data_IF_867513717309
#
_entry.id   IF_867513717309
#
_cell.length_a   1.000
_cell.length_b   1.000
_cell.length_c   1.000
_cell.angle_alpha   90.00
_cell.angle_beta   90.00
_cell.angle_gamma   90.00
#
_symmetry.space_group_name_H-M   'P 1'
#
loop_
_entity.id
_entity.type
_entity.pdbx_description
1 polymer ?
#
# COMPACT_ATOMS: atom_id res chain seq x y z
N UNK A 1 68.84 7.94 -20.73
CA UNK A 1 67.74 8.89 -21.09
C UNK A 1 66.63 7.93 -21.77
N UNK A 2 67.11 6.76 -22.03
CA UNK A 2 65.46 5.77 -22.21
C UNK A 2 65.13 5.11 -21.32
N UNK A 3 65.15 4.64 -20.41
CA UNK A 3 64.29 3.79 -19.40
C UNK A 3 63.23 4.67 -18.17
N UNK A 4 63.93 5.79 -18.35
CA UNK A 4 62.43 6.45 -17.46
C UNK A 4 61.04 7.06 -18.58
N UNK A 5 61.24 6.91 -19.43
CA UNK A 5 60.01 6.62 -20.39
C UNK A 5 59.20 6.12 -20.46
N UNK A 6 59.40 4.81 -20.02
CA UNK A 6 58.70 3.39 -20.78
C UNK A 6 57.99 2.91 -19.31
N UNK A 7 58.24 3.67 -17.93
CA UNK A 7 58.10 3.70 -16.59
C UNK A 7 56.75 4.36 -15.93
N UNK A 8 57.11 5.55 -17.14
CA UNK A 8 55.22 6.40 -16.65
C UNK A 8 54.36 5.98 -17.94
N UNK A 9 54.42 5.93 -18.88
CA UNK A 9 53.65 5.16 -19.72
C UNK A 9 52.47 3.90 -19.27
N UNK A 10 53.47 3.09 -18.84
CA UNK A 10 52.86 1.70 -17.80
C UNK A 10 51.85 1.94 -16.90
N UNK A 11 52.49 2.71 -16.27
CA UNK A 11 51.50 3.44 -14.91
C UNK A 11 50.69 3.63 -15.03
N UNK A 12 50.89 4.86 -16.11
CA UNK A 12 48.93 5.46 -16.60
C UNK A 12 48.03 4.15 -17.34
N UNK A 13 48.01 3.32 -17.95
CA UNK A 13 47.75 2.01 -18.74
C UNK A 13 47.35 1.02 -17.62
N UNK A 14 48.08 0.88 -16.40
CA UNK A 14 47.12 -0.19 -15.89
C UNK A 14 46.32 0.23 -15.06
N UNK A 15 46.48 1.90 -14.52
CA UNK A 15 45.25 2.71 -13.88
C UNK A 15 44.07 2.42 -14.88
N UNK A 16 44.08 2.96 -15.91
CA UNK A 16 42.75 2.85 -16.37
C UNK A 16 42.48 1.23 -16.58
N UNK A 17 43.07 0.29 -16.70
CA UNK A 17 42.36 -1.27 -17.01
C UNK A 17 41.87 -1.29 -15.72
N UNK A 18 42.11 -1.05 -14.81
CA UNK A 18 42.11 -1.01 -13.33
C UNK A 18 40.33 -0.58 -13.21
N UNK A 19 40.04 0.76 -13.49
CA UNK A 19 38.90 1.47 -13.08
C UNK A 19 37.87 0.79 -14.61
N UNK A 20 38.39 0.10 -15.59
CA UNK A 20 37.42 -0.04 -16.61
C UNK A 20 36.63 -1.70 -16.18
N UNK A 21 38.02 -2.30 -15.50
CA UNK A 21 37.15 -3.62 -14.36
C UNK A 21 36.03 -3.31 -13.37
N UNK A 22 35.96 -2.25 -12.45
CA UNK A 22 35.03 -1.99 -11.78
C UNK A 22 34.11 -1.45 -12.68
N UNK A 23 34.02 -0.64 -13.66
CA UNK A 23 33.20 -0.38 -14.14
C UNK A 23 32.24 -1.72 -14.79
N UNK A 24 32.87 -2.31 -15.49
CA UNK A 24 32.20 -3.71 -16.48
C UNK A 24 31.61 -4.32 -15.11
N UNK A 25 32.49 -4.87 -14.27
CA UNK A 25 31.98 -5.05 -12.95
C UNK A 25 30.30 -5.01 -12.15
N UNK A 26 30.53 -3.85 -11.65
CA UNK A 26 29.36 -2.90 -11.25
C UNK A 26 28.12 -3.00 -12.40
N UNK A 27 28.17 -2.68 -13.34
CA UNK A 27 27.36 -2.86 -14.75
C UNK A 27 26.70 -4.53 -14.71
N UNK A 28 27.89 -5.35 -14.81
CA UNK A 28 27.12 -6.96 -14.60
C UNK A 28 26.33 -7.35 -13.42
N UNK A 29 27.36 -6.84 -11.90
CA UNK A 29 26.20 -7.16 -11.30
C UNK A 29 24.62 -6.01 -11.18
N UNK A 30 24.84 -4.88 -11.57
CA UNK A 30 23.23 -4.27 -11.83
C UNK A 30 22.53 -5.04 -12.90
N UNK A 31 23.32 -5.84 -14.19
CA UNK A 31 22.79 -6.44 -15.25
C UNK A 31 21.88 -7.58 -14.63
N UNK A 32 22.67 -8.34 -13.55
CA UNK A 32 22.21 -9.70 -12.83
C UNK A 32 21.48 -9.11 -11.62
N UNK A 33 21.23 -7.84 -11.19
CA UNK A 33 20.10 -8.16 -10.49
C UNK A 33 18.93 -7.77 -11.22
N UNK A 34 18.98 -7.17 -12.56
CA UNK A 34 17.44 -7.36 -13.44
C UNK A 34 17.29 -8.76 -13.87
N UNK A 35 18.11 -9.50 -13.75
CA UNK A 35 17.85 -10.75 -14.64
C UNK A 35 17.17 -11.52 -13.73
N UNK A 36 18.37 -11.58 -12.27
CA UNK A 36 17.73 -12.31 -11.20
C UNK A 36 16.09 -11.80 -10.45
N UNK A 37 15.46 -10.77 -10.75
CA UNK A 37 14.24 -10.15 -10.40
C UNK A 37 13.41 -11.34 -10.68
N UNK A 38 12.99 -12.05 -9.92
CA UNK A 38 11.93 -13.68 -9.97
C UNK A 38 10.76 -12.22 -10.05
N UNK A 39 10.31 -13.46 -11.40
CA UNK A 39 9.08 -13.22 -12.17
C UNK A 39 7.63 -12.90 -11.40
N UNK A 40 7.32 -13.03 -10.07
CA UNK A 40 6.53 -12.95 -9.61
C UNK A 40 6.81 -11.59 -8.99
N UNK A 41 7.65 -11.04 -8.95
CA UNK A 41 7.66 -9.28 -8.45
C UNK A 41 7.77 -8.89 -10.00
N UNK A 42 7.95 -9.06 -10.90
CA UNK A 42 8.08 -8.59 -12.15
C UNK A 42 6.47 -8.65 -12.84
N UNK A 43 5.65 -9.70 -12.11
CA UNK A 43 3.95 -9.96 -12.75
C UNK A 43 2.81 -8.88 -11.27
N UNK A 44 4.10 -8.39 -10.04
CA UNK A 44 3.04 -8.68 -8.88
C UNK A 44 2.03 -9.17 -8.96
N UNK A 45 0.96 -9.21 -6.79
CA UNK A 45 -0.32 -9.29 -7.65
C UNK A 45 -0.82 -8.02 -7.99
N UNK A 46 -1.74 -8.00 -8.71
CA UNK A 46 -2.80 -7.45 -9.39
C UNK A 46 -3.32 -6.19 -7.78
N UNK A 47 -2.91 -4.93 -8.15
CA UNK A 47 -3.74 -4.12 -7.30
C UNK A 47 -4.96 -3.54 -7.59
N UNK A 48 -5.56 -4.58 -6.65
CA UNK A 48 -7.08 -4.50 -7.03
C UNK A 48 -7.47 -2.88 -6.39
N UNK A 49 -7.77 -1.96 -7.54
CA UNK A 49 -8.34 -0.28 -6.86
C UNK A 49 -9.80 -0.92 -6.99
N UNK A 50 -10.67 -0.60 -6.44
CA UNK A 50 -11.77 -0.99 -6.16
C UNK A 50 -12.85 0.37 -6.43
N UNK A 51 -13.18 0.05 -7.67
CA UNK A 51 -14.33 1.24 -7.93
C UNK A 51 -15.70 1.46 -6.84
N UNK A 52 -16.08 2.26 -7.68
CA UNK A 52 -17.36 2.76 -6.60
C UNK A 52 -18.41 1.55 -6.63
N UNK A 53 -18.51 1.14 -8.14
CA UNK A 53 -19.90 0.14 -8.13
C UNK A 53 -19.29 -1.42 -7.49
N UNK A 54 -17.96 -1.40 -7.41
CA UNK A 54 -17.47 -2.53 -6.69
C UNK A 54 -17.61 -2.38 -5.10
N UNK A 55 -17.31 -1.34 -4.27
CA UNK A 55 -17.77 -0.72 -3.01
C UNK A 55 -19.43 -0.78 -2.98
N UNK A 56 -20.37 -0.95 -3.60
CA UNK A 56 -21.73 -0.51 -4.01
C UNK A 56 -22.00 -2.50 -4.01
N UNK A 57 -21.50 -2.86 -4.72
CA UNK A 57 -21.49 -4.38 -4.64
C UNK A 57 -21.44 -4.92 -3.27
N UNK A 58 -20.08 -4.98 -2.95
CA UNK A 58 -19.98 -5.71 -1.64
C UNK A 58 -20.20 -5.19 -0.51
N UNK A 59 -21.04 -3.46 -0.53
CA UNK A 59 -21.89 -3.13 0.65
C UNK A 59 -23.05 -3.70 0.22
N UNK A 60 -23.63 -4.10 -0.60
CA UNK A 60 -25.04 -4.51 -1.00
C UNK A 60 -25.05 -5.87 -0.91
N UNK A 61 -23.73 -6.54 -1.05
CA UNK A 61 -23.78 -8.26 -0.64
C UNK A 61 -23.65 -8.53 0.54
N UNK A 62 -23.36 -7.67 1.48
CA UNK A 62 -22.62 -8.09 2.81
C UNK A 62 -23.93 -8.68 3.54
N UNK A 63 -25.16 -8.11 3.07
CA UNK A 63 -26.86 -8.59 3.74
C UNK A 63 -26.93 -9.43 3.12
N UNK A 64 -26.43 -10.52 2.02
CA UNK A 64 -26.94 -11.83 1.43
C UNK A 64 -25.96 -12.60 1.95
N UNK A 65 -24.84 -12.24 2.98
CA UNK A 65 -24.08 -13.37 2.97
C UNK A 65 -25.06 -14.71 4.15
N UNK A 66 -24.70 -15.96 4.09
CA UNK A 66 -26.12 -16.57 4.63
C UNK A 66 -27.30 -16.96 3.72
N UNK A 67 -27.02 -16.34 3.02
CA UNK A 67 -28.67 -17.02 2.10
C UNK A 67 -28.24 -17.21 0.65
N UNK A 68 -28.77 -17.47 -0.47
CA UNK A 68 -28.45 -17.99 -1.84
C UNK A 68 -30.21 -17.99 -2.22
N UNK A 69 -30.12 -17.32 -3.52
CA UNK A 69 -31.26 -16.68 -4.19
C UNK A 69 -30.45 -17.90 -5.36
N UNK A 70 -29.70 -18.37 -5.81
CA UNK A 70 -29.23 -19.11 -6.67
C UNK A 70 -29.01 -20.62 -6.30
N UNK A 71 -29.63 -21.65 -6.89
CA UNK A 71 -29.23 -22.98 -6.57
C UNK A 71 -27.84 -23.44 -6.74
N UNK A 72 -27.00 -22.95 -7.79
CA UNK A 72 -25.88 -23.29 -8.48
C UNK A 72 -24.54 -22.84 -7.39
N UNK A 73 -24.50 -23.64 -5.82
CA UNK A 73 -23.41 -23.03 -5.37
C UNK A 73 -22.23 -23.68 -6.13
N UNK A 74 -21.33 -23.01 -6.76
CA UNK A 74 -20.16 -22.93 -7.46
C UNK A 74 -19.49 -21.55 -6.52
N UNK A 75 -18.28 -22.19 -6.29
CA UNK A 75 -17.39 -21.06 -5.70
C UNK A 75 -16.65 -19.92 -6.67
N UNK A 76 -17.15 -19.29 -7.39
CA UNK A 76 -17.05 -18.49 -8.35
C UNK A 76 -17.92 -17.33 -8.36
N UNK A 77 -17.08 -16.15 -7.80
CA UNK A 77 -17.68 -14.67 -7.46
C UNK A 77 -18.45 -14.60 -8.70
N UNK A 78 -17.80 -14.54 -10.22
CA UNK A 78 -18.38 -14.42 -11.15
C UNK A 78 -20.07 -14.77 -11.67
N UNK A 79 -19.55 -15.81 -10.87
CA UNK A 79 -21.63 -16.83 -11.08
C UNK A 79 -22.52 -16.32 -10.38
N UNK A 80 -21.93 -16.23 -8.66
CA UNK A 80 -22.83 -15.47 -7.74
C UNK A 80 -23.41 -13.86 -8.32
N UNK A 81 -22.37 -12.82 -9.00
CA UNK A 81 -22.86 -11.92 -8.91
C UNK A 81 -23.84 -11.76 -10.39
N UNK A 82 -23.75 -12.82 -11.14
CA UNK A 82 -24.80 -12.91 -12.08
C UNK A 82 -26.27 -13.02 -12.10
N UNK A 83 -25.98 -14.15 -10.69
CA UNK A 83 -27.42 -14.10 -10.19
C UNK A 83 -27.90 -12.95 -9.83
N UNK A 84 -27.44 -12.31 -8.94
CA UNK A 84 -27.85 -10.72 -8.79
C UNK A 84 -29.32 -9.96 -10.25
N UNK A 85 -28.28 -10.57 -11.70
CA UNK A 85 -29.08 -9.60 -12.37
C UNK A 85 -30.04 -10.33 -12.85
N UNK A 86 -29.74 -11.93 -13.24
CA UNK A 86 -30.73 -13.00 -13.83
C UNK A 86 -31.74 -13.35 -12.67
N UNK A 87 -31.62 -13.15 -11.52
CA UNK A 87 -32.26 -13.67 -10.44
C UNK A 87 -33.81 -12.60 -10.17
N UNK A 88 -35.06 -12.79 -10.33
CA UNK A 88 -35.92 -11.76 -9.98
C UNK A 88 -35.91 -11.43 -8.65
N UNK A 89 -35.91 -12.33 -7.38
CA UNK A 89 -35.62 -12.04 -5.99
C UNK A 89 -34.52 -11.26 -5.37
N UNK A 90 -32.97 -12.29 -5.97
CA UNK A 90 -31.89 -11.46 -6.30
C UNK A 90 -31.65 -10.07 -6.42
N UNK A 91 -32.15 -9.91 -8.11
CA UNK A 91 -32.23 -8.56 -8.40
C UNK A 91 -33.58 -7.00 -7.72
N UNK A 92 -34.14 -7.97 -7.06
CA UNK A 92 -35.09 -6.62 -6.22
C UNK A 92 -34.69 -6.47 -5.26
N UNK A 93 -33.78 -7.62 -4.32
CA UNK A 93 -33.06 -6.58 -3.32
C UNK A 93 -32.25 -6.54 -3.26
N UNK A 94 -31.16 -6.55 -4.28
CA UNK A 94 -30.13 -5.44 -4.52
C UNK A 94 -30.78 -4.17 -5.38
N UNK A 95 -32.08 -4.40 -6.05
CA UNK A 95 -32.24 -3.15 -6.29
C UNK A 95 -32.45 -1.91 -5.42
N UNK A 96 -33.22 -2.44 -4.40
CA UNK A 96 -33.70 -1.54 -3.57
C UNK A 96 -32.46 -1.35 -2.74
N UNK A 97 -31.53 -2.04 -2.35
CA UNK A 97 -30.09 -1.69 -1.58
C UNK A 97 -29.54 -0.39 -2.81
N UNK A 98 -29.41 -0.44 -4.35
CA UNK A 98 -29.09 0.19 -4.79
C UNK A 98 -29.75 1.50 -4.97
N UNK A 99 -30.55 1.49 -5.12
CA UNK A 99 -31.75 3.08 -4.95
C UNK A 99 -31.69 3.48 -3.55
N UNK A 100 -31.63 3.02 -2.55
CA UNK A 100 -31.74 3.26 -1.09
C UNK A 100 -29.83 3.92 -0.75
N UNK A 101 -29.06 2.86 -1.69
CA UNK A 101 -27.69 3.42 -0.45
C UNK A 101 -26.66 4.24 -1.50
N UNK A 102 -27.32 3.67 -3.04
CA UNK A 102 -26.26 4.05 -3.79
C UNK A 102 -26.54 4.69 -5.14
N UNK A 103 -27.69 5.45 -5.14
CA UNK A 103 -28.53 5.86 -6.51
C UNK A 103 -27.75 6.33 -8.07
N UNK A 104 -26.77 6.84 -7.55
CA UNK A 104 -25.57 7.23 -8.68
C UNK A 104 -25.09 6.35 -9.14
N UNK A 105 -25.35 4.80 -8.44
CA UNK A 105 -24.66 3.65 -9.40
C UNK A 105 -25.45 2.96 -9.94
N UNK A 106 -26.59 3.17 -10.11
CA UNK A 106 -27.71 2.54 -10.62
C UNK A 106 -27.48 1.76 -11.92
N UNK A 107 -27.08 3.41 -12.79
CA UNK A 107 -26.77 3.01 -14.25
C UNK A 107 -25.35 2.19 -14.73
N UNK A 108 -24.34 2.12 -13.59
CA UNK A 108 -23.25 1.36 -13.65
C UNK A 108 -23.60 -0.03 -12.97
N UNK A 109 -24.68 0.14 -12.38
CA UNK A 109 -25.39 -1.42 -12.31
C UNK A 109 -25.81 -2.30 -13.49
N UNK A 110 -26.35 -1.69 -13.74
CA UNK A 110 -27.72 -2.13 -15.38
C UNK A 110 -26.26 -2.47 -15.95
N UNK A 111 -25.52 -1.18 -16.63
CA UNK A 111 -24.22 -1.52 -17.48
C UNK A 111 -23.63 -2.81 -16.90
N UNK A 112 -23.25 -2.91 -15.88
CA UNK A 112 -22.46 -4.24 -15.61
C UNK A 112 -23.38 -5.29 -15.71
N UNK A 113 -24.39 -5.83 -15.59
CA UNK A 113 -25.33 -6.49 -15.89
C UNK A 113 -25.05 -7.00 -17.24
N UNK A 114 -25.42 -5.63 -18.04
CA UNK A 114 -25.58 -5.62 -19.73
C UNK A 114 -24.42 -6.34 -20.28
N UNK A 115 -22.98 -5.42 -19.96
CA UNK A 115 -21.94 -5.69 -20.59
C UNK A 115 -21.00 -6.62 -20.12
N UNK A 116 -20.91 -7.24 -18.94
CA UNK A 116 -20.17 -8.24 -18.33
C UNK A 116 -21.06 -9.91 -18.46
N UNK A 117 -22.31 -9.92 -17.79
CA UNK A 117 -23.11 -10.72 -18.09
C UNK A 117 -24.10 -11.21 -19.28
N UNK A 118 -24.36 -10.07 -20.03
CA UNK A 118 -25.27 -10.46 -21.50
C UNK A 118 -26.83 -10.56 -21.19
N UNK A 119 -27.11 -9.86 -20.04
CA UNK A 119 -28.57 -9.71 -19.73
C UNK A 119 -28.96 -8.45 -20.35
N UNK A 120 -30.14 -8.85 -20.33
CA UNK A 120 -30.62 -7.26 -21.37
C UNK A 120 -31.52 -6.65 -19.72
N UNK A 121 -30.70 -6.14 -19.07
CA UNK A 121 -31.64 -5.16 -18.14
C UNK A 121 -31.84 -3.46 -18.51
N UNK A 122 -32.73 -3.04 -18.44
CA UNK A 122 -33.46 -2.17 -18.64
C UNK A 122 -33.61 -0.77 -17.42
N UNK A 123 -33.66 0.08 -17.60
CA UNK A 123 -33.86 1.13 -16.03
C UNK A 123 -35.02 1.23 -15.97
N UNK A 124 -36.38 0.36 -16.97
CA UNK A 124 -37.74 -0.21 -16.56
C UNK A 124 -37.35 -1.04 -15.59
N UNK A 125 -37.25 -2.11 -16.01
CA UNK A 125 -36.88 -3.75 -15.58
C UNK A 125 -36.23 -3.49 -14.29
N UNK A 126 -35.15 -2.24 -13.77
CA UNK A 126 -34.37 -1.85 -12.50
C UNK A 126 -35.78 -1.50 -11.61
N UNK A 127 -36.23 -0.59 -12.54
CA UNK A 127 -37.30 0.52 -11.32
C UNK A 127 -38.87 -0.97 -11.24
N UNK A 128 -39.17 -1.66 -11.70
CA UNK A 128 -40.09 -2.75 -11.96
C UNK A 128 -39.50 -3.73 -10.65
N UNK A 129 -38.40 -4.00 -10.68
CA UNK A 129 -38.02 -4.66 -9.45
C UNK A 129 -37.45 -4.01 -8.32
N UNK A 130 -37.63 -3.10 -8.22
CA UNK A 130 -37.57 -2.29 -6.70
C UNK A 130 -39.19 -2.17 -6.48
N UNK A 131 -40.37 -2.16 -7.09
CA UNK A 131 -41.83 -2.21 -6.88
C UNK A 131 -42.05 -3.85 -6.17
N UNK A 132 -41.12 -4.56 -7.35
CA UNK A 132 -41.68 -6.04 -6.60
C UNK A 132 -40.77 -6.54 -5.37
N UNK A 133 -39.91 -5.67 -4.93
CA UNK A 133 -39.52 -5.94 -3.93
C UNK A 133 -40.39 -4.94 -2.60
N UNK A 134 -41.05 -3.96 -3.30
CA UNK A 134 -41.71 -3.60 -1.85
C UNK A 134 -42.94 -4.27 -1.98
N UNK A 135 -43.34 -4.92 -2.66
CA UNK A 135 -44.58 -5.55 -2.39
C UNK A 135 -44.34 -7.30 -1.70
N UNK A 136 -43.39 -7.80 -2.40
CA UNK A 136 -43.03 -9.00 -1.99
C UNK A 136 -41.75 -9.26 -0.92
N UNK A 137 -41.07 -8.41 -0.52
CA UNK A 137 -39.82 -8.33 0.57
C UNK A 137 -40.14 -8.78 1.52
N UNK A 138 -39.90 -10.17 2.07
CA UNK A 138 -40.25 -10.90 3.79
C UNK A 138 -38.48 -10.56 4.59
N UNK A 139 -38.87 -10.43 5.93
CA UNK A 139 -37.97 -10.50 6.67
C UNK A 139 -36.85 -11.72 6.89
N UNK A 140 -35.81 -11.81 7.23
CA UNK A 140 -34.98 -12.79 6.92
C UNK A 140 -35.66 -13.80 7.96
N UNK A 141 -35.44 -14.94 7.56
CA UNK A 141 -35.69 -16.01 8.26
C UNK A 141 -34.40 -16.35 9.53
N UNK A 142 -35.24 -16.53 10.67
CA UNK A 142 -34.09 -16.85 11.81
C UNK A 142 -33.39 -18.34 11.03
N UNK A 143 -31.52 -17.85 11.28
CA UNK A 143 -30.82 -18.87 10.91
C UNK A 143 -31.26 -20.00 11.96
N UNK A 144 -31.77 -20.87 11.12
CA UNK A 144 -31.82 -22.42 11.45
C UNK A 144 -30.65 -23.26 11.72
N UNK A 145 -29.61 -23.11 12.16
CA UNK A 145 -28.66 -24.14 11.65
C UNK A 145 -27.38 -23.60 12.65
N UNK A 146 -26.18 -24.76 12.93
CA UNK A 146 -25.18 -24.50 13.42
C UNK A 146 -24.27 -23.04 12.47
N UNK A 147 -23.35 -23.01 13.04
CA UNK A 147 -22.05 -21.78 13.10
C UNK A 147 -21.70 -21.73 11.58
N UNK A 148 -21.47 -23.33 10.98
CA UNK A 148 -21.48 -23.15 9.58
C UNK A 148 -22.14 -23.98 8.71
N UNK A 149 -23.59 -24.06 8.60
CA UNK A 149 -24.64 -24.03 7.44
C UNK A 149 -24.31 -23.78 6.57
N UNK A 150 -24.73 -24.73 5.52
CA UNK A 150 -24.18 -23.75 4.34
C UNK A 150 -25.70 -23.00 3.49
N UNK A 151 -25.48 -22.10 3.02
CA UNK A 151 -26.79 -20.60 2.73
C UNK A 151 -27.78 -21.11 2.53
N UNK A 152 -28.85 -20.55 3.52
CA UNK A 152 -30.43 -20.76 3.11
C UNK A 152 -30.87 -20.28 1.73
N UNK A 153 -31.31 -21.39 1.08
CA UNK A 153 -32.00 -21.00 0.06
C UNK A 153 -33.54 -19.93 0.05
N UNK A 154 -33.39 -18.78 -0.38
CA UNK A 154 -34.75 -18.07 -0.08
C UNK A 154 -34.87 -17.35 -1.51
N UNK A 155 -36.96 -18.04 -2.13
CA UNK A 155 -37.54 -17.64 -2.95
C UNK A 155 -38.42 -16.42 -3.06
N UNK A 156 -37.68 -15.62 -2.46
CA UNK A 156 -38.23 -14.57 -2.25
C UNK A 156 -37.36 -13.17 -1.96
N UNK A 157 -37.97 -11.63 -2.19
CA UNK A 157 -36.68 -11.12 -1.76
C UNK A 157 -36.50 -10.55 -0.66
N UNK A 158 -35.21 -10.27 -0.14
CA UNK A 158 -35.07 -10.44 1.71
C UNK A 158 -35.19 -8.83 2.07
N UNK A 159 -35.92 -8.56 2.86
CA UNK A 159 -36.00 -7.42 3.69
C UNK A 159 -35.26 -7.01 4.27
N UNK A 160 -34.52 -6.08 3.69
CA UNK A 160 -33.40 -4.94 4.18
C UNK A 160 -33.79 -3.95 5.41
N UNK A 161 -32.99 -4.11 6.65
CA UNK A 161 -32.82 -2.75 7.31
C UNK A 161 -32.23 -1.89 6.66
N UNK A 162 -32.65 -1.02 6.43
CA UNK A 162 -32.56 0.66 5.62
C UNK A 162 -31.12 1.36 6.84
N UNK A 163 -31.40 0.85 7.77
CA UNK A 163 -30.50 1.62 8.98
C UNK A 163 -29.41 1.29 8.78
N UNK A 164 -29.31 0.10 8.89
CA UNK A 164 -27.99 -1.15 8.45
C UNK A 164 -27.71 -1.05 7.40
N UNK A 165 -28.23 -1.21 5.81
CA UNK A 165 -27.43 -0.44 4.64
C UNK A 165 -26.94 0.69 4.69
N UNK A 166 -27.42 1.95 5.16
CA UNK A 166 -26.75 2.80 5.56
C UNK A 166 -25.16 2.89 6.06
N UNK A 167 -25.38 2.31 7.22
CA UNK A 167 -24.14 2.27 8.28
C UNK A 167 -23.13 0.95 7.25
N UNK A 168 -23.37 0.06 6.56
CA UNK A 168 -22.73 -0.95 6.42
C UNK A 168 -22.28 -0.07 4.97
N UNK A 169 -22.78 0.75 4.13
CA UNK A 169 -22.42 1.61 3.09
C UNK A 169 -21.14 2.86 3.79
N UNK A 170 -21.25 3.19 4.86
CA UNK A 170 -20.30 4.15 5.36
C UNK A 170 -18.96 3.27 5.52
N UNK A 171 -19.28 2.36 6.40
CA UNK A 171 -18.14 1.20 6.72
C UNK A 171 -17.44 0.72 5.51
N UNK A 172 -17.89 0.10 3.99
CA UNK A 172 -17.72 -0.06 2.98
C UNK A 172 -16.96 1.32 2.37
N UNK A 173 -17.24 2.59 2.29
CA UNK A 173 -16.75 3.43 1.42
C UNK A 173 -15.56 3.77 2.63
N UNK A 174 -15.26 3.78 3.75
CA UNK A 174 -14.23 4.05 4.78
C UNK A 174 -13.32 3.10 4.67
N UNK A 175 -13.55 1.64 4.42
CA UNK A 175 -12.78 0.67 4.46
C UNK A 175 -12.22 0.47 3.33
N UNK A 176 -12.99 0.63 2.04
CA UNK A 176 -12.26 0.17 0.70
C UNK A 176 -11.91 1.67 0.14
N UNK A 177 -12.33 2.64 0.68
CA UNK A 177 -11.60 3.85 0.49
C UNK A 177 -10.69 4.51 0.83
N UNK A 178 -10.11 3.77 2.18
CA UNK A 178 -8.84 4.02 2.66
C UNK A 178 -7.95 3.04 2.19
N UNK A 179 -8.20 1.20 1.96
CA UNK A 179 -7.36 1.09 0.81
C UNK A 179 -6.96 1.14 -0.03
N UNK A 180 -8.31 1.56 -1.23
CA UNK A 180 -7.56 2.49 -2.12
C UNK A 180 -6.65 3.46 -2.08
N UNK A 181 -6.79 4.57 -1.09
CA UNK A 181 -5.82 5.55 -0.56
C UNK A 181 -4.76 5.02 -0.10
N UNK A 182 -4.47 3.91 0.83
CA UNK A 182 -3.28 3.08 1.39
C UNK A 182 -2.51 2.71 0.21
N UNK A 183 -2.83 2.18 -0.72
CA UNK A 183 -1.98 1.93 -1.92
C UNK A 183 -1.44 3.09 -2.49
N UNK A 184 -2.34 3.89 -2.54
CA UNK A 184 -1.51 4.90 -3.75
C UNK A 184 -0.47 5.67 -2.71
N UNK A 185 -0.68 5.86 -1.50
CA UNK A 185 0.50 6.70 -0.15
C UNK A 185 1.54 5.46 -0.58
N UNK A 186 1.16 4.35 -0.42
CA UNK A 186 2.14 3.42 -0.13
C UNK A 186 3.20 3.29 -1.85
N UNK A 187 2.71 3.90 -2.55
CA UNK A 187 3.02 3.50 -4.05
C UNK A 187 4.46 5.05 -3.69
N UNK A 188 3.83 6.05 -3.93
CA UNK A 188 4.21 7.37 -3.49
C UNK A 188 5.75 7.11 -2.84
N UNK A 189 5.03 6.58 -1.52
CA UNK A 189 6.21 6.95 -0.06
C UNK A 189 7.90 5.54 -0.55
N UNK A 190 7.11 4.04 -1.35
CA UNK A 190 8.32 3.72 -1.91
C UNK A 190 8.79 4.18 -2.57
N UNK A 191 8.11 5.17 -3.87
CA UNK A 191 8.86 5.85 -4.95
C UNK A 191 9.93 6.61 -4.43
N UNK A 192 9.48 7.43 -3.53
CA UNK A 192 10.13 8.43 -2.56
C UNK A 192 11.75 8.29 -1.75
N UNK A 193 11.75 6.78 -1.53
CA UNK A 193 12.23 5.95 -0.62
C UNK A 193 13.62 5.72 -1.80
N UNK A 194 13.30 5.00 -3.08
CA UNK A 194 14.01 4.81 -4.06
C UNK A 194 14.64 5.68 -4.23
N UNK A 195 14.10 6.88 -4.78
CA UNK A 195 15.15 8.32 -5.15
C UNK A 195 15.78 8.21 -3.87
N UNK A 196 15.14 8.56 -2.71
CA UNK A 196 16.39 9.30 -2.03
C UNK A 196 17.93 7.87 -1.97
N UNK A 197 17.55 6.98 -2.09
CA UNK A 197 18.71 5.41 -2.39
C UNK A 197 19.34 5.75 -3.49
N UNK A 198 18.96 5.65 -4.56
CA UNK A 198 19.45 6.53 -5.73
C UNK A 198 20.25 7.33 -6.10
N UNK A 199 20.11 8.70 -5.31
CA UNK A 199 20.89 9.83 -4.89
C UNK A 199 21.79 9.36 -4.34
N UNK A 200 22.02 8.54 -3.08
CA UNK A 200 22.91 8.41 -2.26
C UNK A 200 23.49 7.49 -3.02
N UNK A 201 23.27 6.40 -3.79
CA UNK A 201 24.12 5.39 -4.77
C UNK A 201 24.83 6.04 -5.07
N UNK A 202 24.42 7.32 -6.21
CA UNK A 202 24.81 8.17 -7.10
C UNK A 202 25.76 9.13 -6.10
N UNK A 203 26.06 9.22 -4.94
CA UNK A 203 27.04 9.81 -3.92
C UNK A 203 27.90 9.00 -4.11
N UNK A 204 28.27 8.31 -3.67
CA UNK A 204 28.94 6.39 -3.38
C UNK A 204 29.88 6.21 -4.50
N UNK A 205 29.07 6.04 -5.61
CA UNK A 205 29.71 5.75 -6.79
C UNK A 205 30.74 6.44 -7.87
N UNK A 206 29.59 7.97 -7.82
CA UNK A 206 30.98 8.98 -7.99
C UNK A 206 32.36 9.38 -7.27
N UNK A 207 32.38 9.18 -6.27
CA UNK A 207 33.82 8.70 -5.73
C UNK A 207 34.57 7.80 -6.22
N UNK A 208 34.02 6.65 -6.64
CA UNK A 208 34.74 5.10 -7.62
C UNK A 208 35.01 5.70 -8.52
N UNK A 209 34.27 6.15 -9.25
CA UNK A 209 34.46 6.26 -10.37
C UNK A 209 35.39 7.81 -11.28
N UNK A 210 35.27 8.65 -9.96
CA UNK A 210 35.73 10.37 -10.37
C UNK A 210 36.40 10.35 -9.13
N UNK A 211 37.09 9.85 -8.22
CA UNK A 211 37.91 10.30 -6.98
C UNK A 211 38.49 11.37 -7.13
N UNK A 212 39.39 11.89 -8.05
CA UNK A 212 40.19 13.52 -8.87
C UNK A 212 39.03 14.08 -8.63
N UNK A 213 37.85 14.10 -8.95
CA UNK A 213 36.68 15.01 -9.29
C UNK A 213 36.42 15.31 -7.50
N UNK A 214 36.07 14.26 -6.88
CA UNK A 214 35.63 14.38 -5.33
C UNK A 214 36.63 14.72 -4.23
N UNK A 215 37.99 14.86 -4.68
CA UNK A 215 39.10 15.35 -4.16
C UNK A 215 39.40 16.53 -4.45
N UNK A 216 38.87 17.26 -5.35
CA UNK A 216 39.19 18.34 -5.65
C UNK A 216 37.61 19.37 -4.55
N UNK A 217 36.66 19.22 -4.33
CA UNK A 217 35.63 19.44 -3.37
C UNK A 217 35.74 19.22 -1.65
N UNK A 218 36.77 17.96 -1.59
CA UNK A 218 36.46 16.81 -0.04
C UNK A 218 38.37 17.81 0.10
N UNK A 219 38.95 18.49 -0.34
CA UNK A 219 40.02 18.87 -0.36
C UNK A 219 40.64 19.80 0.80
N UNK A 220 41.70 20.42 0.74
CA UNK A 220 42.24 21.32 2.11
C UNK A 220 41.39 22.18 2.33
N UNK A 221 40.92 23.24 1.33
CA UNK A 221 39.73 24.15 1.51
C UNK A 221 38.43 23.40 2.59
N UNK A 222 37.96 22.52 2.15
CA UNK A 222 36.69 21.93 2.39
C UNK A 222 36.77 21.23 3.79
N UNK A 223 38.08 20.78 3.57
CA UNK A 223 38.52 19.98 5.41
C UNK A 223 39.02 21.07 6.61
N UNK A 224 39.12 22.89 5.58
CA UNK A 224 39.16 23.94 6.71
C UNK A 224 38.04 24.62 7.15
N UNK A 225 37.30 24.68 6.08
CA UNK A 225 35.30 24.82 6.08
C UNK A 225 34.99 24.07 7.02
N UNK A 226 35.07 23.07 6.98
CA UNK A 226 34.25 22.04 7.87
C UNK A 226 34.73 22.07 9.42
N UNK A 227 36.12 22.48 9.46
CA UNK A 227 36.63 22.25 10.89
C UNK A 227 36.43 23.86 11.76
N UNK A 228 36.07 24.51 11.02
CA UNK A 228 36.07 26.12 11.65
C UNK A 228 34.78 26.81 11.59
N UNK A 229 33.89 26.41 10.30
CA UNK A 229 32.74 26.95 10.23
C UNK A 229 31.52 26.05 10.68
N UNK A 230 31.30 24.98 9.84
CA UNK A 230 29.90 23.82 10.08
C UNK A 230 30.10 23.29 11.72
N UNK A 231 31.61 22.63 11.93
CA UNK A 231 31.68 21.74 12.85
C UNK A 231 32.65 22.17 13.46
N UNK A 232 32.40 22.77 13.92
CA UNK A 232 33.86 23.14 15.03
C UNK A 232 34.08 22.57 16.20
N UNK A 233 33.62 22.29 16.78
CA UNK A 233 32.68 21.19 18.08
C UNK A 233 33.42 19.88 18.23
N UNK A 234 32.97 19.25 16.75
CA UNK A 234 33.79 18.20 16.55
C UNK A 234 35.28 17.34 16.30
N UNK A 235 35.89 18.90 16.09
CA UNK A 235 37.35 18.72 15.85
C UNK A 235 38.24 19.09 17.27
N UNK A 236 38.88 18.31 17.60
CA UNK A 236 39.42 18.44 19.57
C UNK A 236 39.74 17.22 19.77
N UNK A 237 40.23 17.52 21.36
CA UNK A 237 40.05 16.05 22.04
C UNK A 237 39.14 16.30 23.24
N UNK A 238 38.01 17.24 22.93
CA UNK A 238 37.04 17.08 23.95
C UNK A 238 35.52 16.42 22.97
N UNK A 239 35.84 15.63 22.50
CA UNK A 239 34.38 15.68 21.35
C UNK A 239 33.10 15.05 22.05
N UNK A 240 33.09 14.90 23.68
CA UNK A 240 32.51 13.83 24.11
C UNK A 240 32.27 14.49 25.34
N UNK A 241 33.27 15.07 26.04
CA UNK A 241 32.85 16.08 27.17
C UNK A 241 32.02 17.58 27.34
N UNK A 242 30.79 17.44 28.08
CA UNK A 242 29.62 18.50 27.98
C UNK A 242 31.05 19.59 28.49
N UNK A 243 31.06 20.59 27.34
CA UNK A 243 31.52 21.70 28.28
C UNK A 243 30.36 22.15 29.34
N UNK A 244 30.22 22.73 30.02
CA UNK A 244 29.29 23.55 31.28
C UNK A 244 29.05 24.55 30.66
N UNK A 245 28.35 24.93 29.64
CA UNK A 245 27.53 26.18 29.64
C UNK A 245 26.61 26.08 30.41
N UNK A 246 26.54 27.32 31.48
CA UNK A 246 25.28 27.48 32.13
C UNK A 246 25.57 26.01 33.43
N UNK A 247 25.80 26.13 34.05
CA UNK A 247 25.43 25.10 34.97
C UNK A 247 24.30 25.33 36.04
N UNK A 248 23.84 26.38 35.99
CA UNK A 248 22.79 26.78 36.56
C UNK A 248 21.26 25.88 35.86
N UNK A 249 21.53 25.40 34.52
CA UNK A 249 19.99 25.70 34.43
C UNK A 249 20.12 24.02 34.53
N UNK A 250 20.83 22.93 34.82
CA UNK A 250 21.17 21.59 34.61
C UNK A 250 20.59 21.33 36.25
N UNK A 251 21.04 22.51 37.33
CA UNK A 251 20.28 22.10 38.75
C UNK A 251 18.66 21.78 38.65
N UNK A 252 18.38 22.83 37.79
CA UNK A 252 16.99 23.19 37.77
C UNK A 252 15.94 22.10 37.43
N UNK A 253 16.56 20.93 36.77
CA UNK A 253 16.17 19.86 35.98
C UNK A 253 16.06 18.39 36.41
N UNK A 254 16.60 18.62 37.54
CA UNK A 254 17.29 17.05 38.01
C UNK A 254 16.62 17.31 39.76
N UNK A 255 15.64 18.35 40.24
CA UNK A 255 15.15 18.10 41.42
C UNK A 255 13.67 17.57 41.09
N UNK A 256 13.05 17.26 40.05
CA UNK A 256 11.46 16.52 40.13
C UNK A 256 11.59 15.08 39.38
N UNK A 257 12.63 14.21 39.62
CA UNK A 257 12.83 13.21 39.11
C UNK A 257 13.76 12.12 40.01
N UNK A 258 13.12 12.30 41.21
CA UNK A 258 13.39 11.15 42.26
C UNK A 258 12.45 10.13 42.44
N UNK A 259 12.50 9.18 41.59
CA UNK A 259 10.93 7.91 42.08
C UNK A 259 11.85 7.20 43.61
N UNK A 260 11.00 7.53 44.61
CA UNK A 260 11.37 6.80 45.55
C UNK A 260 11.72 5.37 45.27
N UNK A 261 12.56 4.93 45.15
CA UNK A 261 12.64 3.14 46.17
C UNK A 261 11.56 2.56 46.71
N UNK A 262 11.27 1.20 45.75
CA UNK A 262 10.60 0.54 46.08
C UNK A 262 10.82 -0.76 45.12
N UNK A 263 11.91 -1.58 45.26
CA UNK A 263 11.40 -2.99 45.41
C UNK A 263 12.77 -3.92 45.38
N UNK A 264 12.66 -4.70 46.87
CA UNK A 264 14.23 -5.32 47.03
C UNK A 264 13.50 -7.03 45.77
N UNK A 265 14.48 -7.10 45.41
CA UNK A 265 15.10 -8.34 44.97
C UNK A 265 14.04 -9.85 44.61
N UNK A 266 14.55 -10.64 44.47
CA UNK A 266 14.46 -11.75 43.07
C UNK A 266 14.41 -13.34 43.65
N UNK A 267 13.43 -13.39 42.38
CA UNK A 267 12.92 -15.04 41.98
C UNK A 267 13.17 -15.00 40.53
N UNK A 268 13.37 -16.43 39.65
CA UNK A 268 13.71 -18.07 40.24
C UNK A 268 12.64 -17.97 41.25
#
# INVERSE_FOLDING_TARGET
MSSLQADVTSSHSKFSIARLKYVLLLLCLVTCFFAFTPELAAKGAPFARFEQLEIALNSCGIHLIGFSFCQEIEDDKFIQTKCLCTNENALATAAHCYLNAYPDQIHNFISMCNLKYEVQLTRSQFDDAVNFYNDHAKLEPKPQGPPNAPPLFIDHPLKLNDTKVFVYREMYDMFLGNYNRSIVYGFYLSLFWAVVLAMAAMGNWTKILFPKFCNRFTGRRSAWIRKKITLPALFGRYKTNEKPFLKILICLSLQELRPSSWWHSPFW
#
